data_IF_795512349825
#
_entry.id   IF_795512349825
#
_cell.length_a   1.000
_cell.length_b   1.000
_cell.length_c   1.000
_cell.angle_alpha   90.00
_cell.angle_beta   90.00
_cell.angle_gamma   90.00
#
_symmetry.space_group_name_H-M   'P 1'
#
loop_
_entity.id
_entity.type
_entity.pdbx_description
1 polymer ?
#
# COMPACT_ATOMS: atom_id res chain seq x y z
N UNK A 1 7.09 3.80 21.63
CA UNK A 1 5.89 2.83 21.57
C UNK A 1 5.29 2.67 20.28
N UNK A 2 4.33 1.26 20.27
CA UNK A 2 3.79 0.83 19.45
C UNK A 2 2.68 2.25 18.91
N UNK A 3 2.41 2.70 17.86
CA UNK A 3 1.29 3.34 17.16
C UNK A 3 0.04 3.37 17.34
N UNK A 4 0.24 2.38 17.61
CA UNK A 4 -1.63 1.18 17.71
C UNK A 4 -1.63 1.90 19.50
N UNK A 5 -0.93 1.31 20.21
CA UNK A 5 -1.48 1.79 21.41
C UNK A 5 -1.58 3.15 22.08
N UNK A 6 -0.26 4.11 21.31
CA UNK A 6 -0.63 5.66 21.28
C UNK A 6 -1.64 6.25 21.13
N UNK A 7 -2.13 5.85 19.78
CA UNK A 7 -3.92 6.14 19.26
C UNK A 7 -4.73 5.57 20.12
N UNK A 8 -4.94 4.33 20.51
CA UNK A 8 -5.30 3.59 21.53
C UNK A 8 -5.52 4.52 23.18
N UNK A 9 -4.94 5.16 23.55
CA UNK A 9 -4.23 6.05 24.56
C UNK A 9 -4.90 7.26 24.23
N UNK A 10 -4.34 7.90 23.18
CA UNK A 10 -5.21 8.93 22.76
C UNK A 10 -6.79 9.14 22.96
N UNK A 11 -7.19 7.90 22.29
CA UNK A 11 -8.23 7.78 22.43
C UNK A 11 -9.16 7.34 23.99
N UNK A 12 -8.75 6.38 24.58
CA UNK A 12 -8.66 6.99 25.67
C UNK A 12 -8.89 8.06 26.88
N UNK A 13 -7.94 8.71 26.61
CA UNK A 13 -7.76 10.41 27.06
C UNK A 13 -8.95 10.93 26.83
N UNK A 14 -9.11 10.78 25.43
CA UNK A 14 -9.98 11.69 24.88
C UNK A 14 -11.21 11.54 25.50
N UNK A 15 -11.56 10.45 25.52
CA UNK A 15 -12.93 9.77 26.38
C UNK A 15 -12.99 10.12 28.10
N UNK A 16 -11.89 10.58 28.40
CA UNK A 16 -11.79 10.94 29.95
C UNK A 16 -12.10 11.80 30.14
N UNK A 17 -12.84 13.16 29.12
CA UNK A 17 -12.50 14.48 29.31
C UNK A 17 -13.29 14.88 30.93
N UNK A 18 -12.46 15.17 31.34
CA UNK A 18 -12.59 15.84 32.77
C UNK A 18 -10.99 16.22 33.34
N UNK A 19 -10.38 16.85 33.91
CA UNK A 19 -9.40 17.29 34.53
C UNK A 19 -8.35 16.38 34.16
N UNK A 20 -8.21 15.29 35.10
CA UNK A 20 -8.06 14.38 34.85
C UNK A 20 -6.97 13.38 33.86
N UNK A 21 -7.09 13.70 32.62
CA UNK A 21 -6.91 13.18 31.59
C UNK A 21 -5.56 14.13 30.91
N UNK A 22 -5.02 15.04 31.24
CA UNK A 22 -4.24 15.59 31.58
C UNK A 22 -3.04 15.39 32.31
N UNK A 23 -3.45 15.01 33.68
CA UNK A 23 -2.47 14.31 34.40
C UNK A 23 -1.92 13.13 33.70
N UNK A 24 -2.59 11.78 33.52
CA UNK A 24 -1.66 10.96 32.79
C UNK A 24 -0.75 11.08 31.93
N UNK A 25 -0.78 12.18 30.94
CA UNK A 25 0.26 12.25 30.23
C UNK A 25 1.47 12.92 31.18
N UNK A 26 1.72 13.18 32.25
CA UNK A 26 3.10 13.59 33.52
C UNK A 26 3.73 12.14 33.73
N UNK A 27 2.93 10.96 33.64
CA UNK A 27 3.70 9.89 33.73
C UNK A 27 4.01 9.30 32.43
N UNK A 28 4.04 9.26 31.20
CA UNK A 28 4.48 9.19 29.83
C UNK A 28 6.36 10.07 30.09
N UNK A 29 6.90 9.36 29.29
CA UNK A 29 8.36 9.68 29.20
C UNK A 29 8.40 11.01 27.99
N UNK A 30 8.71 11.33 28.52
CA UNK A 30 9.13 13.03 27.29
C UNK A 30 9.16 12.45 25.96
N UNK A 31 10.29 11.57 25.51
CA UNK A 31 9.98 10.93 24.46
C UNK A 31 8.48 9.94 23.76
N UNK A 32 7.65 10.02 24.79
CA UNK A 32 6.53 9.13 24.61
C UNK A 32 5.19 10.48 24.20
N UNK A 33 5.28 11.20 25.23
CA UNK A 33 4.17 12.48 25.42
C UNK A 33 4.70 13.16 23.73
N UNK A 34 6.24 13.29 23.11
CA UNK A 34 5.97 14.02 21.63
C UNK A 34 5.25 12.52 20.81
N UNK A 35 5.41 11.82 20.82
CA UNK A 35 5.47 10.32 19.80
C UNK A 35 3.44 10.12 19.64
N UNK A 36 3.48 10.39 21.18
CA UNK A 36 1.72 10.00 21.46
C UNK A 36 0.78 11.82 20.86
N UNK A 37 1.73 13.03 21.19
CA UNK A 37 0.94 14.00 20.64
C UNK A 37 0.84 14.24 19.09
N UNK A 38 2.05 13.58 18.80
CA UNK A 38 1.91 13.37 16.52
C UNK A 38 0.70 12.47 16.42
N UNK A 39 0.35 11.67 17.44
CA UNK A 39 -0.94 10.87 16.49
C UNK A 39 -2.07 11.40 16.42
N UNK A 40 -2.43 11.11 15.35
CA UNK A 40 -4.40 11.55 14.78
C UNK A 40 -5.16 11.46 15.95
N UNK A 41 -5.89 11.90 16.94
CA UNK A 41 -7.02 11.90 17.82
C UNK A 41 -8.26 11.24 16.83
N UNK A 42 -8.73 9.89 17.22
CA UNK A 42 -9.75 9.13 16.59
C UNK A 42 -10.66 10.36 16.85
N UNK A 43 -11.68 10.58 15.79
CA UNK A 43 -13.05 11.67 15.78
C UNK A 43 -13.97 10.39 16.71
N UNK A 44 -14.15 9.02 15.89
CA UNK A 44 -15.30 8.19 16.55
C UNK A 44 -13.97 6.88 17.36
N UNK A 45 -14.46 6.80 18.61
CA UNK A 45 -14.28 5.91 19.66
C UNK A 45 -14.96 4.56 19.61
N UNK A 46 -16.25 5.03 18.76
CA UNK A 46 -17.06 3.37 18.87
C UNK A 46 -16.87 2.25 18.23
N UNK A 47 -15.48 2.79 17.48
CA UNK A 47 -14.79 1.87 16.53
C UNK A 47 -14.69 0.77 17.36
N UNK A 48 -15.51 -0.36 17.48
CA UNK A 48 -15.41 -1.15 18.61
C UNK A 48 -14.28 -2.41 18.31
N UNK A 49 -13.91 -2.53 19.67
CA UNK A 49 -12.95 -3.56 20.20
C UNK A 49 -11.54 -3.97 19.20
N UNK A 50 -10.86 -2.85 18.73
CA UNK A 50 -9.81 -2.82 18.52
C UNK A 50 -9.29 -3.63 17.01
N UNK A 51 -9.97 -4.84 16.62
CA UNK A 51 -9.08 -5.54 15.99
C UNK A 51 -9.98 -6.60 14.93
N UNK A 52 -11.25 -6.34 14.81
CA UNK A 52 -12.20 -6.91 13.80
C UNK A 52 -12.15 -6.78 12.52
N UNK A 53 -11.16 -6.74 11.57
CA UNK A 53 -11.44 -6.99 10.03
C UNK A 53 -12.23 -7.63 9.54
N UNK A 54 -13.44 -8.15 9.50
CA UNK A 54 -13.72 -9.08 9.10
C UNK A 54 -13.92 -8.50 7.40
N UNK A 55 -12.86 -9.33 6.72
CA UNK A 55 -12.48 -8.38 5.31
C UNK A 55 -11.20 -8.17 4.86
N UNK A 56 -10.27 -8.24 5.65
CA UNK A 56 -8.65 -8.27 5.62
C UNK A 56 -8.38 -8.87 4.55
N UNK A 57 -8.40 -10.41 4.20
CA UNK A 57 -8.09 -10.62 3.36
C UNK A 57 -8.76 -10.42 2.32
N UNK A 58 -9.81 -9.69 1.88
CA UNK A 58 -10.37 -9.57 0.83
C UNK A 58 -9.72 -8.30 -0.19
N UNK A 59 -9.24 -7.26 1.03
CA UNK A 59 -8.13 -6.18 0.37
C UNK A 59 -6.70 -6.32 -0.09
N UNK A 60 -6.30 -7.57 0.12
CA UNK A 60 -4.92 -8.07 -0.29
C UNK A 60 -5.14 -8.94 -1.20
N UNK A 61 -3.83 -8.15 -2.21
CA UNK A 61 -3.63 -9.11 -3.70
C UNK A 61 -2.96 -10.54 -3.14
N UNK A 62 -3.56 -11.76 -3.36
CA UNK A 62 -2.92 -12.85 -3.60
C UNK A 62 -1.45 -12.98 -3.55
N UNK A 63 -0.79 -12.27 -4.13
CA UNK A 63 0.83 -12.93 -4.34
C UNK A 63 2.04 -12.49 -2.88
N UNK A 64 0.56 -11.91 -1.83
CA UNK A 64 1.26 -11.68 -0.52
C UNK A 64 0.94 -13.02 0.58
N UNK A 65 0.00 -14.44 -0.29
CA UNK A 65 0.63 -15.26 0.35
C UNK A 65 1.06 -16.20 0.01
N UNK A 66 1.63 -15.78 -1.16
CA UNK A 66 2.82 -17.03 -1.71
C UNK A 66 3.98 -17.57 -1.02
N UNK A 67 4.46 -16.50 -0.33
CA UNK A 67 5.38 -16.93 0.98
C UNK A 67 4.71 -17.59 1.70
N UNK A 68 3.81 -17.62 2.40
CA UNK A 68 3.17 -18.98 3.21
C UNK A 68 2.88 -19.87 2.39
N UNK A 69 2.65 -20.05 1.06
CA UNK A 69 2.57 -21.32 0.43
C UNK A 69 3.48 -21.95 0.68
N UNK A 70 5.05 -21.36 0.71
CA UNK A 70 6.07 -22.53 0.83
C UNK A 70 6.57 -22.85 2.10
N UNK A 71 5.99 -22.10 3.21
CA UNK A 71 6.16 -22.32 4.50
C UNK A 71 4.85 -23.55 5.20
N UNK A 72 3.80 -22.98 4.65
CA UNK A 72 2.60 -23.90 5.51
C UNK A 72 2.33 -24.77 4.53
N UNK A 73 1.25 -25.84 4.85
CA UNK A 73 0.53 -27.03 3.54
C UNK A 73 -0.36 -26.22 3.07
N UNK A 74 -0.35 -25.94 1.57
CA UNK A 74 -1.31 -25.74 0.83
C UNK A 74 -2.82 -25.55 0.94
N UNK A 75 -2.88 -26.94 1.17
CA UNK A 75 -4.43 -27.49 1.15
C UNK A 75 -4.97 -26.13 2.24
N UNK A 76 -4.05 -26.35 3.32
CA UNK A 76 -5.64 -25.51 4.48
C UNK A 76 -5.32 -24.11 4.29
N UNK A 77 -4.23 -23.36 3.99
CA UNK A 77 -4.16 -22.24 3.22
C UNK A 77 -5.10 -21.92 2.04
N UNK A 78 -5.01 -22.39 1.06
CA UNK A 78 -6.12 -22.79 0.10
C UNK A 78 -7.66 -22.47 0.79
N UNK A 79 -7.68 -23.02 1.77
CA UNK A 79 -9.24 -23.60 2.72
C UNK A 79 -9.68 -22.34 3.40
N UNK A 80 -8.92 -21.21 3.83
CA UNK A 80 -9.26 -19.88 4.49
C UNK A 80 -9.24 -19.04 3.62
N UNK A 81 -8.48 -18.78 2.61
CA UNK A 81 -8.75 -17.72 1.04
C UNK A 81 -10.26 -17.96 0.86
N UNK A 82 -10.07 -16.27 0.27
CA UNK A 82 -11.58 -15.94 -0.48
C UNK A 82 -11.40 -16.78 -1.84
N UNK A 83 -12.19 -17.29 -3.09
CA UNK A 83 -11.92 -18.39 -3.63
C UNK A 83 -11.12 -17.26 -4.71
N UNK A 84 -11.38 -16.03 -5.39
CA UNK A 84 -10.69 -15.45 -5.95
C UNK A 84 -9.12 -15.78 -6.21
N UNK A 85 -9.18 -15.27 -4.26
CA UNK A 85 -7.38 -15.65 -4.11
C UNK A 85 -7.05 -16.27 -4.11
N UNK A 86 -7.80 -17.90 -3.75
CA UNK A 86 -7.41 -19.24 -3.32
C UNK A 86 -7.18 -19.64 -5.37
N UNK A 87 -7.69 -19.11 -6.37
CA UNK A 87 -7.67 -19.60 -7.74
C UNK A 87 -5.98 -18.71 -8.62
N UNK A 88 -6.23 -17.49 -7.46
CA UNK A 88 -5.25 -17.11 -8.21
C UNK A 88 -3.59 -17.34 -7.51
N UNK A 89 -3.78 -17.64 -5.91
CA UNK A 89 -2.62 -18.49 -5.17
C UNK A 89 -2.19 -19.64 -6.06
N UNK A 90 -3.27 -20.54 -5.86
CA UNK A 90 -3.03 -22.07 -6.84
C UNK A 90 -2.17 -21.69 -8.01
N UNK A 91 -2.36 -21.07 -8.88
CA UNK A 91 -1.39 -20.81 -10.11
C UNK A 91 -0.20 -20.97 -9.56
N UNK A 92 0.88 -20.54 -8.45
CA UNK A 92 1.76 -20.86 -8.29
C UNK A 92 2.47 -21.96 -8.01
N UNK A 93 1.27 -23.19 -7.50
CA UNK A 93 1.73 -24.12 -7.09
C UNK A 93 2.11 -25.27 -8.40
N UNK A 94 2.98 -26.06 -8.21
CA UNK A 94 3.49 -26.66 -9.50
C UNK A 94 2.19 -27.94 -9.43
N UNK A 95 1.54 -28.01 -8.19
CA UNK A 95 0.14 -29.18 -7.98
C UNK A 95 -0.66 -28.50 -7.42
N UNK A 96 -1.60 -28.45 -7.79
CA UNK A 96 -2.94 -27.76 -7.12
C UNK A 96 -3.68 -28.88 -5.59
N UNK A 97 -3.10 -29.04 -4.94
CA UNK A 97 -4.07 -29.80 -4.12
C UNK A 97 -5.02 -29.77 -3.43
N UNK A 98 -5.70 -30.85 -3.26
CA UNK A 98 -7.10 -31.12 -2.51
C UNK A 98 -7.62 -30.22 -1.53
N UNK A 99 -8.64 -29.25 -1.52
CA UNK A 99 -8.72 -28.40 -0.59
C UNK A 99 -9.36 -29.38 0.47
N UNK A 100 -8.69 -29.60 1.60
CA UNK A 100 -9.39 -29.75 2.56
C UNK A 100 -10.42 -28.83 3.30
N UNK A 101 -11.86 -29.02 3.55
CA UNK A 101 -12.67 -28.48 4.59
C UNK A 101 -12.64 -28.28 5.95
N UNK A 102 -12.28 -27.00 6.48
CA UNK A 102 -11.93 -27.04 7.70
C UNK A 102 -13.07 -26.68 8.43
N UNK A 103 -12.93 -27.25 9.88
CA UNK A 103 -14.18 -26.34 10.81
C UNK A 103 -13.98 -24.93 11.33
N UNK A 104 -15.45 -24.55 11.65
CA UNK A 104 -15.35 -22.96 11.16
C UNK A 104 -14.26 -22.12 12.50
N UNK A 105 -14.04 -23.07 13.38
CA UNK A 105 -13.06 -22.74 14.52
C UNK A 105 -11.87 -22.67 13.88
N UNK A 106 -11.49 -23.60 13.18
CA UNK A 106 -10.28 -23.71 12.48
C UNK A 106 -9.56 -22.53 11.74
N UNK A 107 -10.48 -22.76 10.75
CA UNK A 107 -10.36 -21.65 9.49
C UNK A 107 -10.46 -20.10 10.25
N UNK A 108 -11.32 -19.89 11.07
CA UNK A 108 -11.42 -18.51 12.07
C UNK A 108 -9.49 -18.83 12.90
N UNK A 109 -9.38 -19.66 13.57
CA UNK A 109 -7.50 -19.45 13.95
C UNK A 109 -6.67 -19.46 13.06
N UNK A 110 -6.85 -20.26 11.84
CA UNK A 110 -5.56 -19.84 11.04
C UNK A 110 -5.57 -18.78 10.07
N UNK A 111 -6.95 -18.07 10.03
CA UNK A 111 -7.13 -16.85 9.53
C UNK A 111 -6.55 -15.50 10.78
N UNK A 112 -6.95 -15.79 11.39
CA UNK A 112 -6.23 -14.57 12.75
C UNK A 112 -4.74 -14.96 12.85
N UNK A 113 -4.18 -16.00 12.95
CA UNK A 113 -3.05 -16.41 12.86
C UNK A 113 -1.99 -15.87 11.67
N UNK A 114 -2.57 -16.31 10.44
CA UNK A 114 -1.87 -15.51 9.34
C UNK A 114 -2.10 -13.93 9.35
N UNK A 115 -2.71 -13.29 9.79
CA UNK A 115 -3.42 -11.94 10.06
C UNK A 115 -2.07 -11.27 10.88
N UNK A 116 -2.04 -12.04 11.95
CA UNK A 116 -0.96 -11.49 12.99
C UNK A 116 0.15 -11.31 12.62
N UNK A 117 0.86 -12.61 11.30
CA UNK A 117 2.19 -13.27 10.47
C UNK A 117 2.09 -11.69 9.73
N UNK A 118 1.00 -11.77 8.97
CA UNK A 118 1.53 -10.38 7.74
C UNK A 118 1.34 -9.27 8.23
N UNK A 119 0.45 -8.83 9.68
CA UNK A 119 0.43 -7.55 10.02
C UNK A 119 1.78 -6.85 10.18
N UNK A 120 2.60 -6.05 10.09
CA UNK A 120 3.32 -4.87 10.98
C UNK A 120 2.94 -3.91 11.65
N UNK A 121 3.27 -4.39 12.99
CA UNK A 121 2.77 -3.78 13.85
C UNK A 121 2.73 -2.34 13.88
N UNK A 122 3.40 -1.72 12.52
CA UNK A 122 3.59 -0.26 12.86
C UNK A 122 2.74 0.02 11.95
N UNK A 123 2.09 -0.43 10.60
CA UNK A 123 1.15 -0.29 9.73
C UNK A 123 -0.26 -0.10 11.51
N UNK A 124 -1.14 1.29 10.71
CA UNK A 124 -1.74 1.51 11.39
C UNK A 124 -3.23 1.05 10.04
N UNK A 125 -4.58 0.66 10.70
CA UNK A 125 -5.27 0.69 9.80
C UNK A 125 -5.99 1.93 8.96
N UNK A 126 -6.32 1.96 8.06
CA UNK A 126 -6.76 3.22 7.13
C UNK A 126 -7.50 4.17 8.23
N UNK A 127 -8.93 4.05 8.56
CA UNK A 127 -9.47 4.57 9.98
C UNK A 127 -8.48 5.28 10.68
N UNK A 128 -7.29 5.17 10.93
CA UNK A 128 -6.58 5.67 12.04
C UNK A 128 -4.79 6.23 11.10
N UNK A 129 -5.07 6.36 9.90
CA UNK A 129 -4.26 7.39 8.97
C UNK A 129 -4.29 8.74 9.61
N UNK A 130 -2.81 9.13 9.59
CA UNK A 130 -3.16 10.86 9.87
C UNK A 130 -3.77 11.42 8.10
N UNK A 131 -4.35 12.80 8.24
CA UNK A 131 -5.04 13.00 7.08
C UNK A 131 -3.86 14.10 6.44
N UNK A 132 -4.04 12.75 4.94
CA UNK A 132 -2.48 13.10 3.80
C UNK A 132 -3.40 13.33 2.47
N UNK A 133 -2.98 14.03 1.54
CA UNK A 133 -3.63 13.94 0.33
C UNK A 133 -3.55 13.09 -0.49
N UNK A 134 -2.56 12.03 0.05
CA UNK A 134 -2.19 10.86 -0.07
C UNK A 134 -3.45 9.45 -0.47
N UNK A 135 -3.70 10.08 1.27
CA UNK A 135 -5.05 8.67 1.33
C UNK A 135 -6.18 8.56 0.78
N UNK A 136 -6.46 8.96 -0.60
CA UNK A 136 -7.03 9.00 -1.95
C UNK A 136 -6.20 7.73 -2.49
N UNK A 137 -5.13 7.34 -2.32
CA UNK A 137 -4.27 6.26 -2.90
C UNK A 137 -5.17 4.68 -2.36
N UNK A 138 -5.86 4.88 -1.30
CA UNK A 138 -5.91 3.48 -0.55
C UNK A 138 -7.48 2.96 -1.24
N UNK A 139 -8.06 4.37 -2.24
CA UNK A 139 -9.15 3.47 -2.62
C UNK A 139 -8.76 3.50 -3.99
N UNK A 140 -8.34 3.13 -4.71
CA UNK A 140 -7.68 2.81 -6.20
C UNK A 140 -7.48 1.62 -6.36
N UNK A 141 -8.25 0.90 -7.26
CA UNK A 141 -8.36 -0.11 -7.90
C UNK A 141 -7.04 -0.66 -8.49
N UNK A 142 -6.34 -2.10 -8.44
CA UNK A 142 -5.57 -2.07 -9.37
C UNK A 142 -5.16 -1.68 -10.92
N UNK A 143 -6.05 -1.50 -11.42
CA UNK A 143 -5.77 -0.75 -12.93
C UNK A 143 -5.65 0.68 -12.81
N UNK A 144 -6.33 1.27 -11.35
CA UNK A 144 -5.90 2.62 -11.48
C UNK A 144 -4.56 2.69 -11.13
N UNK A 145 -4.12 2.11 -10.25
CA UNK A 145 -2.92 2.20 -9.56
C UNK A 145 -1.88 2.01 -10.84
N UNK A 146 -2.29 0.62 -11.22
CA UNK A 146 -1.39 0.67 -12.89
C UNK A 146 -1.33 2.08 -13.41
N UNK A 147 -2.44 2.55 -13.75
CA UNK A 147 -2.13 3.70 -14.80
C UNK A 147 -1.80 4.91 -14.29
N UNK A 148 -1.73 5.29 -12.76
CA UNK A 148 -1.22 5.66 -12.07
C UNK A 148 0.67 6.09 -12.09
N UNK A 149 1.65 4.77 -11.28
CA UNK A 149 2.31 4.03 -12.13
C UNK A 149 3.28 4.65 -13.48
N UNK A 150 2.20 3.99 -14.73
CA UNK A 150 2.69 4.88 -15.78
C UNK A 150 3.05 6.49 -16.18
N UNK A 151 1.70 6.92 -15.54
CA UNK A 151 1.87 8.42 -15.50
C UNK A 151 2.74 8.85 -14.55
N UNK A 152 3.29 8.39 -13.44
CA UNK A 152 4.70 8.87 -12.88
C UNK A 152 5.99 8.54 -13.42
N UNK A 153 6.14 7.81 -14.65
CA UNK A 153 7.05 7.28 -15.42
C UNK A 153 7.30 8.28 -16.33
N UNK A 154 6.15 8.72 -16.88
CA UNK A 154 6.07 9.99 -17.86
C UNK A 154 6.40 10.65 -17.36
N UNK A 155 6.04 11.30 -15.89
CA UNK A 155 6.55 12.36 -15.36
C UNK A 155 8.28 12.58 -14.81
N UNK A 156 8.83 11.22 -14.82
CA UNK A 156 10.37 11.54 -14.71
C UNK A 156 10.71 11.29 -16.20
N UNK A 157 10.26 11.02 -17.29
CA UNK A 157 10.77 11.23 -18.54
C UNK A 157 10.33 12.68 -18.81
N UNK A 158 9.39 13.39 -18.14
CA UNK A 158 9.58 14.84 -18.86
C UNK A 158 10.87 15.42 -18.56
N UNK A 159 11.43 15.72 -17.33
CA UNK A 159 12.41 16.12 -16.70
C UNK A 159 13.80 15.46 -17.38
N UNK A 160 13.50 14.31 -17.88
CA UNK A 160 15.29 13.67 -18.66
C UNK A 160 15.01 14.19 -20.12
N UNK A 161 13.64 14.50 -20.68
CA UNK A 161 13.86 14.73 -21.95
C UNK A 161 13.86 16.33 -22.20
N UNK A 162 14.17 17.51 -21.16
CA UNK A 162 15.13 18.46 -21.48
C UNK A 162 16.30 18.39 -21.91
N UNK A 163 16.76 17.24 -21.26
CA UNK A 163 18.28 17.13 -21.61
C UNK A 163 19.05 16.30 -22.91
N UNK A 164 17.70 15.94 -23.32
CA UNK A 164 17.80 15.07 -25.14
C UNK A 164 17.83 15.69 -25.95
N UNK A 165 19.38 16.21 -26.48
CA UNK A 165 19.26 16.56 -27.85
C UNK A 165 18.86 16.15 -29.31
N UNK A 166 18.82 14.58 -29.08
CA UNK A 166 18.72 13.96 -30.67
C UNK A 166 17.10 13.98 -30.61
N UNK A 167 16.89 14.66 -32.08
CA UNK A 167 15.39 14.52 -32.55
C UNK A 167 14.65 12.97 -32.67
N UNK A 168 15.58 12.37 -33.27
CA UNK A 168 15.07 10.54 -33.54
C UNK A 168 15.12 9.79 -32.70
N UNK A 169 15.59 10.03 -31.35
CA UNK A 169 15.19 9.64 -29.87
C UNK A 169 13.84 9.72 -29.68
N UNK A 170 13.46 11.31 -29.54
CA UNK A 170 12.51 11.70 -29.17
C UNK A 170 11.29 11.48 -30.28
N UNK A 171 11.57 11.15 -31.30
CA UNK A 171 10.49 10.55 -31.87
C UNK A 171 9.93 9.48 -31.84
N UNK A 172 10.91 8.53 -31.60
CA UNK A 172 10.84 7.57 -30.99
C UNK A 172 10.20 7.36 -29.55
N UNK A 173 10.32 8.22 -28.55
CA UNK A 173 9.90 8.12 -27.01
C UNK A 173 8.29 8.55 -27.91
N UNK A 174 7.90 9.36 -28.06
CA UNK A 174 6.46 10.15 -28.53
C UNK A 174 5.67 8.93 -29.47
N UNK A 175 6.42 8.34 -30.49
CA UNK A 175 5.64 7.21 -30.61
C UNK A 175 5.22 6.31 -29.62
N UNK A 176 6.21 5.92 -28.78
CA UNK A 176 5.85 5.20 -27.87
C UNK A 176 4.52 4.77 -26.76
N UNK A 177 4.30 6.43 -26.50
CA UNK A 177 3.56 6.97 -25.56
C UNK A 177 2.44 6.92 -26.05
N UNK A 178 1.41 6.72 -25.66
CA UNK A 178 -0.08 6.53 -25.25
C UNK A 178 -0.50 8.33 -26.13
N UNK A 179 -1.43 8.51 -26.40
CA UNK A 179 -2.59 10.12 -25.95
C UNK A 179 -2.47 11.19 -25.48
N UNK A 180 -3.04 10.03 -24.06
CA UNK A 180 -3.21 10.62 -22.73
C UNK A 180 -2.00 10.92 -22.58
N UNK A 181 -0.97 10.26 -22.31
CA UNK A 181 0.41 9.97 -21.54
C UNK A 181 1.30 11.23 -22.29
N UNK A 182 1.31 11.46 -23.59
CA UNK A 182 1.29 12.75 -24.63
C UNK A 182 0.94 14.20 -24.27
N UNK A 183 -0.51 13.89 -24.00
CA UNK A 183 -0.85 14.84 -23.10
C UNK A 183 -0.68 15.59 -21.97
N UNK A 184 0.09 14.64 -20.97
CA UNK A 184 0.50 14.43 -19.87
C UNK A 184 1.77 14.84 -19.60
N UNK A 185 2.60 14.81 -20.79
CA UNK A 185 3.87 14.64 -21.02
C UNK A 185 4.08 15.96 -21.05
N UNK A 186 3.40 16.73 -22.05
CA UNK A 186 2.87 18.26 -22.65
C UNK A 186 2.34 19.15 -21.37
N UNK A 187 2.02 18.66 -20.41
CA UNK A 187 1.49 19.63 -19.51
C UNK A 187 2.84 19.31 -18.48
N UNK A 188 3.46 18.37 -17.96
CA UNK A 188 4.88 18.29 -17.13
C UNK A 188 6.03 18.94 -17.58
N UNK A 189 6.43 18.74 -18.97
CA UNK A 189 7.38 19.91 -19.95
C UNK A 189 7.37 21.48 -19.78
N UNK A 190 6.01 21.64 -19.23
CA UNK A 190 5.46 23.67 -19.25
C UNK A 190 5.65 23.94 -17.56
N UNK A 191 5.70 22.85 -16.80
CA UNK A 191 5.89 23.44 -15.20
C UNK A 191 7.17 23.25 -14.95
N UNK A 192 8.20 24.04 -14.33
CA UNK A 192 9.22 24.15 -13.84
C UNK A 192 9.01 22.95 -12.45
N UNK A 193 9.39 21.50 -12.82
CA UNK A 193 9.82 20.89 -11.46
C UNK A 193 10.27 21.55 -10.00
N UNK A 194 9.90 21.41 -9.06
CA UNK A 194 10.54 21.82 -7.75
C UNK A 194 11.51 20.44 -7.41
N UNK A 195 11.27 19.62 -7.90
CA UNK A 195 12.31 18.28 -7.26
C UNK A 195 12.87 17.80 -8.95
N UNK A 196 14.13 17.12 -8.72
CA UNK A 196 14.63 16.23 -10.16
C UNK A 196 14.48 15.03 -9.63
N UNK A 197 14.03 14.42 -10.58
CA UNK A 197 13.65 13.06 -10.27
C UNK A 197 15.30 12.21 -10.53
N UNK A 198 15.85 10.72 -10.08
CA UNK A 198 16.61 10.08 -10.83
C UNK A 198 16.76 10.16 -12.04
N UNK A 199 17.64 10.22 -12.41
CA UNK A 199 18.05 10.13 -13.96
C UNK A 199 17.52 8.76 -14.36
N UNK A 200 16.83 8.18 -15.90
CA UNK A 200 16.65 7.51 -16.61
C UNK A 200 17.25 7.42 -17.45
N UNK A 201 18.62 6.68 -17.62
CA UNK A 201 19.84 6.44 -18.84
C UNK A 201 18.95 6.33 -20.27
N UNK A 202 18.45 7.16 -20.29
CA UNK A 202 17.45 7.34 -21.70
C UNK A 202 18.32 7.39 -22.87
N UNK A 203 19.80 7.86 -22.56
CA UNK A 203 20.48 7.51 -23.94
C UNK A 203 21.14 6.11 -24.08
N UNK A 204 20.86 4.94 -23.47
CA UNK A 204 21.13 3.58 -23.01
C UNK A 204 19.92 2.70 -23.76
N UNK A 205 18.50 3.37 -23.78
CA UNK A 205 17.73 3.10 -24.41
C UNK A 205 17.69 2.64 -25.80
N UNK A 206 17.02 1.19 -25.66
CA UNK A 206 16.76 0.52 -27.47
C UNK A 206 15.84 0.87 -28.24
N UNK A 207 14.79 1.71 -27.94
CA UNK A 207 13.84 1.91 -28.65
C UNK A 207 12.58 0.82 -28.17
N UNK A 208 12.93 0.28 -28.22
CA UNK A 208 11.43 -0.89 -27.54
C UNK A 208 10.42 -0.23 -26.46
N UNK A 209 8.86 0.20 -27.10
CA UNK A 209 8.05 0.10 -26.42
C UNK A 209 8.02 -0.48 -24.73
N UNK A 210 8.06 -2.01 -24.93
CA UNK A 210 8.09 -2.36 -23.55
C UNK A 210 9.35 -2.25 -22.24
N UNK A 211 9.95 -1.94 -23.05
CA UNK A 211 11.63 -1.31 -21.92
C UNK A 211 11.56 0.18 -21.62
N UNK A 212 10.44 0.85 -22.10
CA UNK A 212 10.64 2.22 -22.06
C UNK A 212 9.43 2.46 -20.71
N UNK A 213 8.53 1.25 -20.31
CA UNK A 213 7.54 1.06 -19.50
C UNK A 213 8.21 0.32 -18.20
N UNK A 214 8.83 -0.18 -18.43
CA UNK A 214 9.93 -0.86 -16.90
C UNK A 214 11.39 0.15 -16.76
N UNK A 215 11.51 1.21 -17.67
CA UNK A 215 12.07 2.77 -16.42
C UNK A 215 12.12 3.43 -16.25
#
# INVERSE_FOLDING_TARGET
MNPKSGIMLNGLLARFHSSQGKEYYRYLSAQNREAVAQLPTPEDLSLPILFQSDGWMQSIHYSWFVSFLQTWPPKFLLSILPQKQADGAAKTLEEIPEIQPLSRLMRTYLSHYLKDQMQDPQILPENFLPSSPLNGLLSLTRPQIMHLIDLLGVHDLAADLRQVVDKSLLNKIYQALTQEQLRFLHYCSKQTMAWVPPKLNIAGWDGEKKSLNMM
#
